data_IF_643025548995
#
_entry.id   IF_643025548995
#
_cell.length_a   1.000
_cell.length_b   1.000
_cell.length_c   1.000
_cell.angle_alpha   90.00
_cell.angle_beta   90.00
_cell.angle_gamma   90.00
#
_symmetry.space_group_name_H-M   'P 1'
#
loop_
_entity.id
_entity.type
_entity.pdbx_description
1 polymer ?
#
# COMPACT_ATOMS: atom_id res chain seq x y z
N UNK A 1 5.46 -24.77 2.30
CA UNK A 1 4.65 -23.48 2.10
C UNK A 1 4.49 -22.37 0.80
N UNK A 2 3.88 -21.95 0.24
CA UNK A 2 4.41 -21.50 -0.74
C UNK A 2 5.06 -19.73 -0.25
N UNK A 3 6.38 -19.42 -0.71
CA UNK A 3 7.11 -18.38 -0.35
C UNK A 3 5.66 -16.97 -0.75
N UNK A 4 5.44 -16.33 0.23
CA UNK A 4 4.57 -15.19 0.29
C UNK A 4 5.56 -13.98 -0.73
N UNK A 5 5.59 -13.81 -1.81
CA UNK A 5 6.51 -12.89 -2.49
C UNK A 5 5.66 -11.58 -1.97
N UNK A 6 7.04 -10.19 -1.23
CA UNK A 6 6.46 -9.26 -1.01
C UNK A 6 5.89 -8.06 -2.39
N UNK A 7 6.36 -8.40 -3.51
CA UNK A 7 5.61 -7.65 -4.60
C UNK A 7 4.27 -8.31 -4.84
N UNK A 8 4.10 -9.37 -4.39
CA UNK A 8 2.47 -9.91 -4.55
C UNK A 8 1.29 -9.00 -3.64
N UNK A 9 2.26 -8.71 -2.09
CA UNK A 9 1.50 -8.20 -0.99
C UNK A 9 1.13 -6.89 -1.63
N UNK A 10 1.89 -6.30 -1.95
CA UNK A 10 2.01 -4.83 -2.41
C UNK A 10 0.91 -4.55 -3.72
N UNK A 11 1.23 -5.41 -4.49
CA UNK A 11 -0.14 -6.04 -5.67
C UNK A 11 -1.46 -5.72 -4.93
N UNK A 12 -1.80 -6.75 -4.25
CA UNK A 12 -3.09 -6.78 -3.28
C UNK A 12 -2.97 -5.80 -2.68
N UNK A 13 -2.38 -5.04 -1.85
CA UNK A 13 -2.24 -3.74 -0.82
C UNK A 13 -2.89 -2.89 -2.02
N UNK A 14 -2.34 -2.89 -3.16
CA UNK A 14 -2.84 -1.22 -3.98
C UNK A 14 -4.04 -2.18 -4.96
N UNK A 15 -4.44 -3.12 -5.21
CA UNK A 15 -5.30 -3.29 -5.70
C UNK A 15 -6.84 -2.84 -4.84
N UNK A 16 -6.86 -3.15 -3.62
CA UNK A 16 -7.27 -3.66 -2.80
C UNK A 16 -8.12 -2.40 -2.10
N UNK A 17 -6.93 -1.15 -1.80
CA UNK A 17 -7.40 -0.12 -1.52
C UNK A 17 -7.93 0.89 -2.85
N UNK A 18 -7.69 0.28 -3.95
CA UNK A 18 -8.19 1.12 -5.70
C UNK A 18 -9.67 0.57 -5.55
N UNK A 19 -9.85 -0.76 -5.65
CA UNK A 19 -11.06 -0.91 -5.86
C UNK A 19 -12.12 -0.21 -4.77
N UNK A 20 -11.74 -0.60 -3.11
CA UNK A 20 -12.59 -0.14 -2.29
C UNK A 20 -12.62 1.57 -2.43
N UNK A 21 -11.75 2.37 -2.92
CA UNK A 21 -12.11 3.68 -3.10
C UNK A 21 -13.18 4.01 -4.47
N UNK A 22 -13.69 2.93 -5.65
CA UNK A 22 -14.40 3.06 -6.39
C UNK A 22 -15.64 2.74 -5.36
N UNK A 23 -16.30 1.92 -4.21
CA UNK A 23 -17.18 2.04 -3.13
C UNK A 23 -17.65 3.57 -2.95
N UNK A 24 -16.93 4.94 -2.16
CA UNK A 24 -16.44 6.14 -2.38
C UNK A 24 -18.17 6.73 -2.77
N UNK A 25 -18.81 7.12 -1.67
CA UNK A 25 -19.92 7.91 -2.80
C UNK A 25 -19.94 9.68 -2.37
N UNK A 26 -18.77 9.78 -2.03
CA UNK A 26 -18.33 11.23 -1.45
C UNK A 26 -17.50 11.65 -2.09
N UNK A 27 -16.33 12.88 -2.02
CA UNK A 27 -15.23 13.24 -2.86
C UNK A 27 -14.29 13.32 -1.30
N UNK A 28 -13.11 12.77 -1.13
CA UNK A 28 -12.61 12.79 -0.13
C UNK A 28 -11.91 14.61 0.08
N UNK A 29 -12.03 14.58 1.32
CA UNK A 29 -10.97 15.97 1.40
C UNK A 29 -10.21 15.63 3.15
N UNK A 30 -8.85 16.02 2.48
CA UNK A 30 -8.47 16.00 3.98
C UNK A 30 -9.04 16.80 4.76
N UNK A 31 -8.84 16.51 6.41
CA UNK A 31 -9.40 17.34 7.50
C UNK A 31 -8.22 18.19 7.71
N UNK A 32 -8.75 19.30 8.45
CA UNK A 32 -7.55 20.76 8.58
C UNK A 32 -7.06 20.02 9.83
N UNK A 33 -7.24 18.83 10.73
CA UNK A 33 -6.06 17.94 11.56
C UNK A 33 -4.68 16.86 10.54
N UNK A 34 -5.29 17.00 9.03
CA UNK A 34 -4.41 15.59 8.85
C UNK A 34 -2.85 16.58 8.55
N UNK A 35 -2.26 15.16 8.70
CA UNK A 35 -0.96 15.66 9.11
C UNK A 35 -0.22 14.86 7.76
N UNK A 36 0.48 15.57 6.96
CA UNK A 36 1.24 14.70 5.87
C UNK A 36 2.15 13.55 6.57
N UNK A 37 2.07 12.37 6.08
CA UNK A 37 3.35 11.14 6.54
C UNK A 37 4.47 11.01 5.10
N UNK A 38 5.71 11.39 5.28
CA UNK A 38 6.71 11.65 4.75
C UNK A 38 7.82 10.59 5.00
N UNK A 39 8.74 10.33 4.39
CA UNK A 39 9.67 9.62 4.79
C UNK A 39 10.37 9.89 5.61
N UNK A 40 10.86 10.97 6.04
CA UNK A 40 11.51 11.59 7.41
C UNK A 40 9.97 11.40 8.13
N UNK A 41 8.45 11.54 8.08
CA UNK A 41 8.32 11.35 9.19
C UNK A 41 8.01 9.83 9.65
N UNK A 42 7.91 9.29 8.92
CA UNK A 42 8.12 7.40 9.19
C UNK A 42 9.37 7.50 9.91
N UNK A 43 10.08 7.61 9.62
CA UNK A 43 11.74 7.31 10.29
C UNK A 43 12.33 8.00 11.54
N UNK A 44 11.47 9.01 11.64
CA UNK A 44 11.63 10.00 13.18
C UNK A 44 10.73 9.13 13.77
N UNK A 45 9.44 8.51 13.89
CA UNK A 45 9.39 7.84 14.86
C UNK A 45 9.30 6.03 14.73
N UNK A 46 10.69 5.69 14.18
CA UNK A 46 11.47 4.77 14.42
C UNK A 46 12.13 4.49 14.91
N UNK A 47 12.54 3.40 15.45
CA UNK A 47 14.08 3.03 16.73
C UNK A 47 14.80 2.71 15.97
N UNK A 48 15.53 2.22 16.45
CA UNK A 48 17.43 2.24 15.49
C UNK A 48 17.56 0.84 14.47
N UNK A 49 16.64 0.11 15.52
CA UNK A 49 16.34 -1.36 14.32
C UNK A 49 15.58 -1.42 13.38
N UNK A 50 14.02 -0.22 13.75
CA UNK A 50 13.23 -0.41 12.66
C UNK A 50 13.65 0.81 11.07
N UNK A 51 14.80 1.96 11.91
CA UNK A 51 15.54 2.68 10.76
C UNK A 51 16.05 2.00 9.41
N UNK A 52 16.99 1.31 10.00
CA UNK A 52 17.40 0.39 9.08
C UNK A 52 16.60 -0.70 8.15
N UNK A 53 15.61 -0.98 8.61
CA UNK A 53 14.31 -2.08 7.67
C UNK A 53 14.04 -1.19 6.98
N UNK A 54 13.35 0.39 7.87
CA UNK A 54 12.67 0.84 6.99
C UNK A 54 12.93 1.61 5.99
N UNK A 55 14.46 2.03 5.83
CA UNK A 55 15.38 2.68 4.61
C UNK A 55 15.66 1.37 3.51
N UNK A 56 16.11 0.19 4.18
CA UNK A 56 16.04 -0.64 3.49
C UNK A 56 14.41 -1.05 2.49
N UNK A 57 13.69 -1.08 2.84
CA UNK A 57 12.25 -0.90 2.16
C UNK A 57 11.71 -0.45 1.36
N UNK A 58 12.84 0.97 0.99
CA UNK A 58 12.15 1.81 0.01
C UNK A 58 12.04 1.20 -1.07
N UNK A 59 10.31 1.23 -1.82
CA UNK A 59 10.12 0.63 -2.78
C UNK A 59 10.19 1.89 -4.04
N UNK A 60 10.61 1.12 -5.01
CA UNK A 60 10.98 1.98 -6.62
C UNK A 60 9.43 1.74 -7.71
N UNK A 61 9.01 2.38 -7.78
CA UNK A 61 7.86 2.30 -8.42
C UNK A 61 7.57 1.38 -9.50
N UNK A 62 6.86 0.31 -9.88
CA UNK A 62 7.15 -0.52 -10.30
C UNK A 62 7.05 0.13 -12.72
N UNK A 63 7.47 -0.05 -12.91
CA UNK A 63 7.46 0.20 -14.31
C UNK A 63 6.96 -0.52 -15.36
N UNK A 64 5.93 -1.62 -15.01
CA UNK A 64 4.75 -2.08 -15.36
C UNK A 64 3.72 -1.75 -14.65
N UNK A 65 2.98 -2.11 -15.55
CA UNK A 65 1.30 -1.90 -14.87
C UNK A 65 0.39 -2.71 -14.20
N UNK A 66 -0.27 -2.33 -13.42
CA UNK A 66 -0.85 -3.51 -12.44
C UNK A 66 -1.21 -4.59 -12.96
N UNK A 67 -1.67 -5.84 -12.09
CA UNK A 67 -1.68 -7.03 -13.27
C UNK A 67 -3.49 -6.77 -12.96
N UNK A 68 -3.59 -7.36 -13.81
CA UNK A 68 -5.81 -7.62 -13.67
C UNK A 68 -6.00 -9.04 -13.08
N UNK A 69 -6.30 -9.07 -11.35
CA UNK A 69 -6.85 -10.23 -10.63
C UNK A 69 -7.70 -10.39 -11.22
N UNK A 70 -8.18 -11.97 -11.51
CA UNK A 70 -9.30 -12.37 -12.06
C UNK A 70 -10.50 -12.49 -10.95
N UNK A 71 -11.40 -12.22 -11.89
CA UNK A 71 -13.16 -12.29 -10.74
C UNK A 71 -13.11 -13.44 -10.07
N UNK A 72 -12.96 -13.18 -8.74
CA UNK A 72 -13.30 -14.43 -7.34
C UNK A 72 -14.69 -15.17 -7.47
N UNK A 73 -14.34 -16.57 -8.39
CA UNK A 73 -15.32 -17.32 -8.58
C UNK A 73 -16.32 -17.09 -7.09
N UNK A 74 -16.92 -16.38 -7.40
CA UNK A 74 -18.70 -16.29 -6.78
C UNK A 74 -19.16 -17.50 -6.62
N UNK A 75 -18.86 -18.54 -5.68
CA UNK A 75 -19.65 -19.56 -5.53
C UNK A 75 -20.65 -19.18 -4.22
N UNK A 76 -22.05 -19.60 -5.40
CA UNK A 76 -23.04 -19.31 -4.50
C UNK A 76 -23.77 -20.43 -3.85
#
# INVERSE_FOLDING_TARGET
MESLKMDRVYDYMFRLIAEYSKLQDFKPTPPSSALEVCQNSLLCLADEKQRDFLERSIAIPSSRPPCTLPPGSGER
#
